data_IF_974341239027
#
_entry.id   IF_974341239027
#
_cell.length_a   1.000
_cell.length_b   1.000
_cell.length_c   1.000
_cell.angle_alpha   90.00
_cell.angle_beta   90.00
_cell.angle_gamma   90.00
#
_symmetry.space_group_name_H-M   'P 1'
#
loop_
_entity.id
_entity.type
_entity.pdbx_description
1 polymer ?
#
# COMPACT_ATOMS: atom_id res chain seq x y z
N UNK A 1 2.79 -3.94 -9.62
CA UNK A 1 1.41 -4.60 -9.42
C UNK A 1 0.95 -4.12 -7.83
N UNK A 2 -0.92 -3.54 -7.71
CA UNK A 2 -0.99 -3.20 -7.17
C UNK A 2 -0.86 -3.54 -5.33
N UNK A 3 -0.87 -2.86 -4.47
CA UNK A 3 -0.51 -2.95 -3.09
C UNK A 3 -1.91 -2.85 -2.65
N UNK A 4 -2.19 -4.54 -1.92
CA UNK A 4 -3.20 -4.52 -0.58
C UNK A 4 -2.52 -4.98 0.10
N UNK A 5 -2.93 -4.52 1.35
CA UNK A 5 -1.99 -4.04 3.14
C UNK A 5 -3.43 -4.35 4.22
N UNK A 6 -3.43 -5.69 4.47
CA UNK A 6 -4.45 -5.89 5.66
C UNK A 6 -3.94 -5.94 7.08
N UNK A 7 -4.75 -5.43 8.04
CA UNK A 7 -4.08 -4.84 9.53
C UNK A 7 -5.16 -5.42 10.21
N UNK A 8 -4.76 -6.47 10.77
CA UNK A 8 -5.25 -7.10 12.27
C UNK A 8 -5.82 -6.11 13.45
N UNK A 9 -6.44 -6.67 14.18
CA UNK A 9 -7.32 -5.61 15.21
C UNK A 9 -5.70 -5.26 16.10
N UNK A 10 -5.83 -3.99 16.10
CA UNK A 10 -4.93 -3.16 17.24
C UNK A 10 -3.51 -3.05 16.68
N UNK A 11 -3.48 -3.11 15.15
CA UNK A 11 -2.24 -2.86 14.54
C UNK A 11 -2.50 -1.48 13.94
N UNK A 12 -1.38 -0.70 13.84
CA UNK A 12 -1.53 0.82 13.26
C UNK A 12 -0.90 0.31 12.06
N UNK A 13 -1.06 1.31 10.92
CA UNK A 13 -0.49 1.62 9.96
C UNK A 13 0.95 1.84 9.82
N UNK A 14 1.55 1.74 9.34
CA UNK A 14 3.30 2.49 8.55
C UNK A 14 2.72 3.47 7.34
N UNK A 15 2.60 4.32 7.86
CA UNK A 15 2.13 5.54 6.62
C UNK A 15 3.26 5.72 5.56
N UNK A 16 4.48 5.72 6.02
CA UNK A 16 5.67 5.39 5.15
C UNK A 16 5.48 4.37 4.21
N UNK A 17 5.37 2.90 4.40
CA UNK A 17 4.76 1.79 4.05
C UNK A 17 3.76 2.00 3.02
N UNK A 18 2.83 2.51 3.62
CA UNK A 18 2.17 3.28 2.60
C UNK A 18 2.10 4.04 1.53
N UNK A 19 2.40 5.07 1.75
CA UNK A 19 3.42 6.22 1.12
C UNK A 19 3.66 5.98 -0.18
N UNK A 20 4.73 4.94 0.02
CA UNK A 20 5.46 3.93 -0.73
C UNK A 20 5.07 3.25 -1.63
N UNK A 21 4.31 2.93 -1.06
CA UNK A 21 3.20 1.71 -2.00
C UNK A 21 1.65 2.39 -2.83
N UNK A 22 1.83 3.62 -2.77
CA UNK A 22 0.68 4.30 -3.00
C UNK A 22 1.86 5.36 -4.46
N UNK A 23 2.99 5.50 -4.42
CA UNK A 23 3.85 5.88 -4.94
C UNK A 23 4.02 4.78 -6.23
N UNK A 24 4.58 3.71 -6.16
CA UNK A 24 4.20 2.87 -7.52
C UNK A 24 2.77 2.20 -7.58
N UNK A 25 1.98 2.37 -7.33
CA UNK A 25 0.56 2.28 -7.52
C UNK A 25 0.09 3.44 -7.24
N UNK A 26 -0.04 4.29 -8.67
CA UNK A 26 -1.14 5.85 -8.03
C UNK A 26 -2.37 5.89 -8.90
N UNK A 27 -3.10 4.27 -9.24
CA UNK A 27 -4.37 5.04 -10.19
C UNK A 27 -5.30 4.55 -9.33
N UNK A 28 -5.57 5.02 -8.08
CA UNK A 28 -6.93 5.11 -7.06
C UNK A 28 -6.44 4.76 -5.95
N UNK A 29 -6.82 4.71 -4.71
CA UNK A 29 -6.47 4.01 -3.56
C UNK A 29 -8.12 4.00 -2.35
N UNK A 30 -7.40 3.37 -1.83
CA UNK A 30 -9.08 2.84 -0.71
C UNK A 30 -8.97 2.37 0.98
N UNK A 31 -9.32 2.54 1.26
CA UNK A 31 -9.71 1.40 2.46
C UNK A 31 -10.86 1.11 2.99
N UNK A 32 -11.07 0.13 4.10
CA UNK A 32 -11.74 0.05 4.43
C UNK A 32 -11.53 -0.64 6.62
N UNK A 33 -12.64 0.14 7.08
CA UNK A 33 -12.49 -0.09 8.47
C UNK A 33 -13.33 -0.70 9.71
N UNK A 34 -13.40 -1.45 9.38
CA UNK A 34 -14.82 -2.35 10.49
C UNK A 34 -14.51 -2.06 11.73
N UNK A 35 -15.73 -1.25 12.45
CA UNK A 35 -15.95 -0.15 13.36
C UNK A 35 -17.54 -1.11 14.30
N UNK A 36 -17.02 -1.55 15.22
CA UNK A 36 -18.55 -2.00 15.76
C UNK A 36 -19.28 -3.04 14.85
N UNK A 37 -20.48 -2.27 14.45
CA UNK A 37 -21.17 -3.41 13.42
C UNK A 37 -21.41 -2.29 12.25
N UNK A 38 -20.26 -1.44 11.83
CA UNK A 38 -20.11 -0.98 10.76
C UNK A 38 -18.61 -1.22 9.76
N UNK A 39 -19.27 -0.94 8.79
CA UNK A 39 -17.40 -0.44 8.08
C UNK A 39 -17.19 0.84 7.59
N UNK A 40 -16.51 1.62 7.66
CA UNK A 40 -16.47 2.79 7.43
C UNK A 40 -15.31 2.32 5.99
N UNK A 41 -15.49 3.37 5.42
CA UNK A 41 -14.89 2.82 3.95
C UNK A 41 -14.67 4.34 2.90
N UNK A 42 -13.52 4.67 2.43
CA UNK A 42 -12.82 5.52 2.12
C UNK A 42 -12.19 5.03 0.30
N UNK A 43 -12.28 6.07 -0.42
CA UNK A 43 -11.90 5.62 -1.47
C UNK A 43 -11.40 7.27 -2.16
N UNK A 44 -9.88 7.52 -3.31
CA UNK A 44 -10.34 8.48 -3.63
C UNK A 44 -8.87 8.30 -4.84
N UNK A 45 -8.89 9.53 -5.66
CA UNK A 45 -7.36 9.98 -6.15
C UNK A 45 -6.07 10.08 -5.84
N UNK A 46 -6.62 11.11 -4.90
CA UNK A 46 -5.39 11.20 -4.13
C UNK A 46 -4.92 10.69 -3.04
N UNK A 47 -3.32 10.11 -2.68
CA UNK A 47 -2.61 9.17 -2.06
C UNK A 47 -2.83 10.19 -0.54
N UNK A 48 -2.17 11.07 -0.51
CA UNK A 48 -1.88 12.01 1.00
C UNK A 48 -3.12 12.04 1.68
N UNK A 49 -4.34 12.38 0.97
CA UNK A 49 -6.12 12.72 1.54
C UNK A 49 -6.25 11.26 1.97
N UNK A 50 -5.93 10.04 1.33
CA UNK A 50 -6.71 8.64 1.24
C UNK A 50 -6.08 7.79 2.80
N UNK A 51 -4.66 8.30 2.52
CA UNK A 51 -3.96 7.69 3.91
C UNK A 51 -4.49 8.54 5.39
N UNK A 52 -4.28 10.02 5.05
CA UNK A 52 -4.79 11.04 6.18
C UNK A 52 -5.85 9.92 6.92
N UNK A 53 -6.92 9.93 6.23
CA UNK A 53 -8.48 9.67 6.51
C UNK A 53 -8.35 7.75 7.21
N UNK A 54 -7.39 7.08 6.41
CA UNK A 54 -7.12 5.99 7.04
C UNK A 54 -6.88 6.05 8.22
N UNK A 55 -5.85 6.43 8.47
CA UNK A 55 -4.91 6.88 9.67
C UNK A 55 -5.63 7.42 10.68
N UNK A 56 -6.65 8.30 10.49
CA UNK A 56 -7.50 9.29 11.33
C UNK A 56 -8.46 8.17 11.94
N UNK A 57 -9.12 7.15 11.09
CA UNK A 57 -10.42 6.04 11.26
C UNK A 57 -9.52 4.93 12.11
N UNK A 58 -8.38 4.60 11.19
CA UNK A 58 -7.61 3.30 11.99
C UNK A 58 -7.35 3.60 14.01
N UNK A 59 -6.87 5.36 13.97
CA UNK A 59 -6.46 5.08 15.25
C UNK A 59 -7.81 5.84 16.28
N UNK A 60 -9.07 5.86 15.47
CA UNK A 60 -10.25 6.08 16.72
C UNK A 60 -10.96 4.48 16.68
N UNK A 61 -10.67 3.26 15.50
CA UNK A 61 -11.18 1.90 15.79
C UNK A 61 -10.27 1.08 15.85
N UNK A 62 -9.61 0.73 16.79
CA UNK A 62 -8.26 0.33 16.29
C UNK A 62 -8.20 -1.78 16.84
N UNK A 63 -9.69 -1.75 17.77
CA UNK A 63 -9.97 -2.93 18.01
C UNK A 63 -10.18 -3.79 16.50
N UNK A 64 -10.89 -2.95 15.32
CA UNK A 64 -11.54 -3.64 14.40
C UNK A 64 -10.40 -4.02 13.39
N UNK A 65 -10.23 -4.97 12.55
CA UNK A 65 -9.60 -5.00 11.49
C UNK A 65 -9.96 -3.56 10.43
N UNK A 66 -8.58 -4.01 9.72
CA UNK A 66 -8.81 -3.23 8.52
C UNK A 66 -7.96 -3.32 6.43
N UNK A 67 -8.04 -2.91 6.07
CA UNK A 67 -7.53 -2.78 5.15
C UNK A 67 -7.49 -1.54 4.19
N UNK A 68 -6.17 -1.38 3.21
CA UNK A 68 -5.69 -0.59 2.69
C UNK A 68 -4.92 -0.80 1.23
N UNK A 69 -5.97 -0.30 -0.04
CA UNK A 69 -5.39 -0.66 -1.02
C UNK A 69 -4.99 0.51 -2.50
N UNK A 70 -3.52 0.27 -2.71
CA UNK A 70 -3.53 1.27 -3.93
C UNK A 70 -2.89 0.65 -5.30
N UNK A 71 -4.12 1.25 -5.97
CA UNK A 71 -4.41 0.12 -7.64
C UNK A 71 -3.43 0.71 -8.38
N UNK A 72 -2.29 -0.35 -9.05
CA UNK A 72 -2.16 -0.35 -10.28
C UNK A 72 -2.85 -0.93 -11.54
N UNK A 73 -3.32 0.53 -12.84
CA UNK A 73 -4.40 -0.02 -13.36
C UNK A 73 -3.80 -0.97 -14.45
N UNK A 74 -4.46 -2.30 -14.40
CA UNK A 74 -4.16 -3.23 -15.37
C UNK A 74 -5.81 -3.98 -16.11
N UNK A 75 -6.60 -3.38 -15.61
CA UNK A 75 -7.81 -3.67 -16.39
C UNK A 75 -9.47 -2.17 -15.96
N UNK A 76 -10.11 -1.78 -16.71
CA UNK A 76 -10.89 -0.91 -16.70
C UNK A 76 -10.56 0.63 -16.09
N UNK A 77 -10.95 1.69 -16.48
CA UNK A 77 -10.55 2.72 -16.45
C UNK A 77 -9.57 3.50 -15.24
N UNK A 78 -8.72 4.15 -15.09
CA UNK A 78 -8.17 4.76 -13.67
C UNK A 78 -9.32 5.88 -13.65
N UNK A 79 -10.05 5.81 -12.25
CA UNK A 79 -11.02 6.44 -11.66
C UNK A 79 -11.39 6.01 -10.20
N UNK A 80 -11.66 6.17 -9.50
CA UNK A 80 -12.24 6.05 -7.63
C UNK A 80 -13.43 5.26 -7.56
N UNK A 81 -14.44 5.34 -9.31
CA UNK A 81 -15.23 4.05 -8.85
C UNK A 81 -14.28 2.69 -9.22
N UNK A 82 -13.36 2.51 -9.67
CA UNK A 82 -12.07 1.28 -9.80
C UNK A 82 -11.13 1.32 -8.70
N UNK A 83 -11.27 2.45 -7.50
CA UNK A 83 -10.41 1.71 -6.46
C UNK A 83 -11.36 0.97 -5.35
N UNK A 84 -10.36 0.25 -4.84
CA UNK A 84 -10.75 -0.65 -4.25
C UNK A 84 -11.08 -0.13 -2.76
N UNK A 85 -11.79 -0.65 -1.31
CA UNK A 85 -12.36 -2.04 -2.37
C UNK A 85 -13.69 -1.72 -2.85
N UNK A 86 -14.50 -2.74 -2.92
CA UNK A 86 -15.80 -2.87 -3.75
C UNK A 86 -16.77 -3.64 -2.73
N UNK A 87 -17.80 -3.28 -2.72
CA UNK A 87 -19.13 -3.92 -1.94
C UNK A 87 -19.46 -5.38 -2.73
N UNK A 88 -19.84 -6.35 -1.84
CA UNK A 88 -19.93 -7.94 -2.17
C UNK A 88 -21.81 -7.90 -2.85
N UNK A 89 -22.05 -7.97 -4.04
CA UNK A 89 -22.89 -7.70 -4.62
C UNK A 89 -23.48 -6.31 -4.37
N UNK A 90 -25.32 -7.22 -3.81
CA UNK A 90 -26.09 -6.03 -2.96
C UNK A 90 -25.59 -6.00 -1.75
N UNK A 91 -24.80 -6.89 -0.97
CA UNK A 91 -24.31 -6.59 0.67
C UNK A 91 -22.89 -5.43 0.86
N UNK A 92 -23.80 -4.48 1.46
CA UNK A 92 -22.90 -3.07 1.63
C UNK A 92 -21.87 -3.61 3.59
N UNK A 93 -21.85 -4.44 3.79
CA UNK A 93 -21.45 -4.88 5.18
C UNK A 93 -20.51 -6.02 5.23
N UNK A 94 -20.47 -5.76 3.45
CA UNK A 94 -18.98 -6.78 2.98
C UNK A 94 -18.54 -6.30 2.18
N UNK A 95 -17.30 -6.06 2.03
CA UNK A 95 -16.07 -5.46 1.23
C UNK A 95 -15.42 -6.58 0.80
N UNK A 96 -14.74 -6.22 -0.65
CA UNK A 96 -13.71 -7.21 -1.18
C UNK A 96 -12.94 -5.86 -1.61
N UNK A 97 -11.40 -6.46 -1.80
CA UNK A 97 -9.89 -5.98 -1.92
C UNK A 97 -9.25 -7.01 -2.57
N UNK A 98 -8.54 -6.73 -3.59
CA UNK A 98 -7.93 -8.14 -4.18
C UNK A 98 -6.57 -7.36 -5.06
N UNK A 99 -5.58 -7.95 -5.11
CA UNK A 99 -3.81 -8.05 -5.47
C UNK A 99 -3.79 -8.74 -6.61
N UNK A 100 -3.68 -8.61 -7.77
CA UNK A 100 -3.32 -9.38 -9.01
C UNK A 100 -4.21 -9.48 -10.23
N UNK A 101 -4.33 -10.30 -10.99
CA UNK A 101 -5.19 -10.02 -12.59
C UNK A 101 -6.17 -11.38 -12.06
N UNK A 102 -7.48 -11.24 -12.23
CA UNK A 102 -8.11 -12.95 -12.13
C UNK A 102 -8.81 -13.23 -13.22
N UNK A 103 -9.03 -14.21 -13.37
CA UNK A 103 -9.16 -15.66 -14.56
C UNK A 103 -10.47 -14.26 -15.61
N UNK A 104 -10.25 -15.04 -17.03
CA UNK A 104 -10.88 -13.96 -18.29
C UNK A 104 -11.95 -14.00 -17.87
N UNK A 105 -13.14 -15.00 -16.97
CA UNK A 105 -14.23 -14.90 -16.53
C UNK A 105 -14.82 -13.76 -16.60
N UNK A 106 -13.98 -12.82 -15.25
CA UNK A 106 -14.48 -11.26 -14.72
C UNK A 106 -13.43 -10.34 -15.51
N UNK A 107 -12.93 -10.23 -16.60
CA UNK A 107 -12.72 -9.16 -17.10
C UNK A 107 -13.49 -8.33 -17.96
N UNK A 108 -13.23 -7.37 -18.09
CA UNK A 108 -14.21 -6.27 -18.96
C UNK A 108 -14.31 -6.80 -20.32
N UNK A 109 -15.47 -6.19 -20.87
CA UNK A 109 -15.85 -6.96 -22.33
C UNK A 109 -15.93 -5.40 -22.64
N UNK A 110 -15.99 -5.36 -24.63
CA UNK A 110 -15.61 -4.19 -24.71
C UNK A 110 -16.74 -2.41 -24.26
N UNK A 111 -15.88 -1.90 -24.08
CA UNK A 111 -17.09 -0.92 -23.31
C UNK A 111 -17.09 -0.78 -22.13
N UNK A 112 -16.88 -1.68 -21.31
CA UNK A 112 -17.29 -1.97 -20.22
C UNK A 112 -15.97 -1.25 -19.43
N UNK A 113 -16.35 -0.32 -18.23
CA UNK A 113 -14.96 0.35 -17.65
C UNK A 113 -14.68 0.18 -16.40
N UNK A 114 -15.92 -0.83 -15.70
CA UNK A 114 -15.13 -1.19 -14.52
C UNK A 114 -13.73 -2.35 -14.55
N UNK A 115 -13.33 -2.50 -13.28
CA UNK A 115 -12.23 -3.07 -13.22
C UNK A 115 -12.46 -4.94 -12.95
N UNK A 116 -11.56 -5.76 -13.67
CA UNK A 116 -11.47 -7.13 -13.36
C UNK A 116 -12.42 -7.17 -12.00
N UNK A 117 -11.84 -6.67 -10.94
CA UNK A 117 -12.40 -6.86 -9.77
C UNK A 117 -13.55 -6.37 -9.08
N UNK A 118 -13.83 -5.34 -9.49
CA UNK A 118 -15.29 -4.75 -9.34
C UNK A 118 -16.27 -5.81 -10.30
N UNK A 119 -16.47 -6.77 -11.56
CA UNK A 119 -17.31 -7.45 -12.07
C UNK A 119 -17.63 -8.34 -10.97
N UNK A 120 -15.72 -8.96 -10.17
CA UNK A 120 -15.67 -10.03 -9.95
C UNK A 120 -16.85 -10.14 -8.72
N UNK A 121 -16.63 -8.35 -7.72
CA UNK A 121 -17.47 -8.22 -6.46
C UNK A 121 -18.55 -7.89 -6.77
N UNK A 122 -19.16 -7.45 -7.81
CA UNK A 122 -20.80 -7.25 -8.33
C UNK A 122 -21.43 -8.65 -8.36
N UNK A 123 -20.98 -9.41 -9.17
CA UNK A 123 -21.32 -10.60 -10.14
C UNK A 123 -20.84 -12.13 -9.64
N UNK A 124 -19.87 -12.31 -9.42
CA UNK A 124 -19.06 -13.40 -9.59
C UNK A 124 -18.96 -14.06 -7.73
N UNK A 125 -18.34 -13.23 -7.21
CA UNK A 125 -18.23 -13.40 -5.76
C UNK A 125 -19.68 -13.49 -5.22
N UNK A 126 -20.77 -12.32 -5.46
CA UNK A 126 -21.66 -12.06 -4.96
C UNK A 126 -22.61 -13.55 -5.12
N UNK A 127 -22.40 -14.25 -6.52
CA UNK A 127 -23.08 -15.52 -6.11
C UNK A 127 -23.42 -16.54 -4.92
N UNK A 128 -24.16 -17.39 -4.92
CA UNK A 128 -24.81 -18.05 -3.57
C UNK A 128 -23.46 -19.51 -3.27
N UNK A 129 -22.92 -19.32 -4.50
CA UNK A 129 -21.87 -20.71 -4.61
C UNK A 129 -21.20 -20.19 -3.44
N UNK A 130 -20.13 -18.82 -3.81
CA UNK A 130 -19.12 -18.57 -3.78
C UNK A 130 -19.35 -17.44 -1.88
N UNK A 131 -20.52 -17.41 -1.30
CA UNK A 131 -20.87 -16.44 -0.27
C UNK A 131 -20.55 -16.70 0.88
N UNK A 132 -20.25 -18.38 1.08
CA UNK A 132 -20.25 -19.25 2.36
C UNK A 132 -18.59 -19.07 2.80
N UNK A 133 -17.81 -17.69 2.98
CA UNK A 133 -16.80 -17.61 3.43
C UNK A 133 -15.94 -18.66 4.71
N UNK A 134 -16.68 -19.26 5.50
CA UNK A 134 -16.56 -19.49 6.93
C UNK A 134 -16.55 -21.48 6.19
N UNK A 135 -17.13 -21.64 5.01
CA UNK A 135 -16.98 -23.25 4.87
C UNK A 135 -16.10 -23.67 3.92
N UNK A 136 -15.18 -24.65 4.39
CA UNK A 136 -14.16 -25.36 3.83
C UNK A 136 -13.99 -24.95 1.90
N UNK A 137 -15.46 -26.22 1.98
CA UNK A 137 -15.96 -26.24 0.36
C UNK A 137 -15.40 -24.98 -0.31
N UNK A 138 -16.45 -23.70 0.28
CA UNK A 138 -16.52 -22.59 -0.67
C UNK A 138 -15.08 -21.86 -0.79
N UNK A 139 -14.40 -21.95 0.39
CA UNK A 139 -12.63 -21.88 0.12
C UNK A 139 -12.38 -22.08 -0.12
N UNK A 140 -12.50 -22.88 -0.70
CA UNK A 140 -11.43 -24.33 -1.78
C UNK A 140 -11.60 -24.00 -2.86
N UNK A 141 -12.88 -24.09 -3.13
CA UNK A 141 -13.55 -23.26 -4.31
C UNK A 141 -13.06 -21.57 -5.02
N UNK A 142 -13.21 -20.91 -3.87
CA UNK A 142 -12.46 -19.59 -4.03
C UNK A 142 -11.15 -19.40 -4.55
N UNK A 143 -10.66 -20.42 -3.51
CA UNK A 143 -8.97 -20.80 -3.72
C UNK A 143 -8.63 -21.26 -4.90
N UNK A 144 -9.07 -22.50 -5.67
CA UNK A 144 -8.82 -22.79 -6.80
C UNK A 144 -9.13 -21.79 -8.02
N UNK A 145 -10.18 -20.98 -8.22
CA UNK A 145 -10.91 -19.55 -8.96
C UNK A 145 -9.55 -18.70 -8.80
N UNK A 146 -9.38 -18.54 -7.58
CA UNK A 146 -7.87 -17.37 -7.62
C UNK A 146 -7.13 -17.57 -8.68
N UNK A 147 -6.39 -19.09 -8.72
CA UNK A 147 -4.93 -19.46 -8.73
C UNK A 147 -4.25 -18.57 -7.51
N UNK A 148 -2.79 -19.20 -7.60
CA UNK A 148 -1.97 -19.24 -6.67
C UNK A 148 -1.22 -17.73 -6.70
N UNK A 149 -1.53 -16.40 -7.50
CA UNK A 149 -1.13 -15.67 -7.89
C UNK A 149 -2.14 -14.29 -7.67
N UNK A 150 -3.17 -14.46 -7.33
CA UNK A 150 -3.80 -13.66 -6.71
C UNK A 150 -4.01 -13.41 -5.48
N UNK A 151 -4.41 -12.36 -4.69
CA UNK A 151 -4.42 -12.17 -2.80
C UNK A 151 -5.88 -11.60 -2.79
N UNK A 152 -7.12 -11.91 -1.84
CA UNK A 152 -8.26 -11.80 -1.54
C UNK A 152 -8.19 -11.44 -0.05
N UNK A 153 -8.52 -9.54 0.25
CA UNK A 153 -8.98 -9.59 1.60
C UNK A 153 -10.40 -9.22 1.41
N UNK A 154 -11.31 -10.04 2.32
CA UNK A 154 -12.83 -9.46 2.65
C UNK A 154 -12.85 -9.34 4.24
N UNK A 155 -13.69 -7.68 4.24
CA UNK A 155 -14.01 -7.54 5.38
C UNK A 155 -15.10 -7.51 5.98
N UNK A 156 -15.89 -7.49 6.78
CA UNK A 156 -17.37 -8.04 6.94
C UNK A 156 -17.89 -7.61 8.37
N UNK A 157 -18.93 -7.09 8.55
CA UNK A 157 -19.96 -6.66 9.84
C UNK A 157 -20.88 -7.43 9.27
N UNK A 158 -21.42 -8.11 8.35
CA UNK A 158 -22.64 -8.75 8.54
C UNK A 158 -22.43 -10.00 9.23
N UNK A 159 -23.56 -10.35 10.31
CA UNK A 159 -23.51 -11.15 11.31
C UNK A 159 -23.71 -12.42 10.76
N UNK A 160 -23.70 -12.93 10.11
CA UNK A 160 -24.02 -14.28 9.11
C UNK A 160 -22.79 -14.91 8.85
N UNK A 161 -21.53 -14.00 9.20
CA UNK A 161 -20.14 -14.55 9.41
C UNK A 161 -19.59 -14.94 10.43
N UNK A 162 -18.76 -15.77 10.78
CA UNK A 162 -18.21 -15.94 11.98
C UNK A 162 -16.86 -14.95 12.40
N UNK A 163 -16.01 -15.11 11.05
CA UNK A 163 -15.30 -13.56 11.39
C UNK A 163 -15.66 -12.61 10.58
N UNK A 164 -14.67 -11.83 11.42
CA UNK A 164 -14.57 -10.02 10.27
C UNK A 164 -13.84 -9.87 9.49
N UNK A 165 -12.79 -10.23 8.78
CA UNK A 165 -11.76 -11.11 7.85
C UNK A 165 -11.79 -12.17 7.30
N UNK A 166 -11.65 -12.36 5.92
CA UNK A 166 -10.76 -13.45 5.50
C UNK A 166 -10.04 -13.28 4.36
N UNK A 167 -8.68 -13.75 4.75
CA UNK A 167 -7.61 -13.84 3.35
C UNK A 167 -7.97 -15.10 3.04
N UNK A 168 -7.72 -14.68 1.58
CA UNK A 168 -7.54 -16.07 0.36
C UNK A 168 -6.00 -15.43 0.07
N UNK A 169 -5.16 -16.95 -0.21
CA UNK A 169 -3.99 -17.13 -0.89
C UNK A 169 -3.10 -15.90 -0.10
N UNK A 170 -3.24 -15.90 1.33
CA UNK A 170 -2.42 -15.28 2.43
C UNK A 170 -0.87 -15.46 2.53
N UNK A 171 -0.58 -16.91 2.32
CA UNK A 171 1.03 -17.36 1.92
C UNK A 171 1.58 -16.76 0.87
N UNK A 172 0.85 -16.25 0.12
CA UNK A 172 1.42 -15.60 -1.48
C UNK A 172 1.82 -14.43 -0.85
N UNK A 173 1.66 -13.69 -0.06
CA UNK A 173 1.81 -12.37 0.61
C UNK A 173 3.19 -12.65 1.94
N UNK A 174 3.02 -11.02 2.51
CA UNK A 174 3.78 -11.31 3.75
C UNK A 174 3.76 -10.64 4.97
N UNK A 175 4.05 -11.26 6.04
CA UNK A 175 3.90 -10.32 7.28
C UNK A 175 5.31 -9.93 7.62
N UNK A 176 4.76 -8.75 7.95
CA UNK A 176 5.83 -7.65 8.67
C UNK A 176 5.18 -7.02 9.61
N UNK A 177 6.18 -6.64 11.28
CA UNK A 177 5.73 -6.14 12.35
C UNK A 177 4.18 -6.41 12.81
N UNK A 178 3.20 -7.63 11.85
CA UNK A 178 1.90 -8.07 12.38
C UNK A 178 1.16 -7.35 10.93
N UNK A 179 1.61 -6.99 10.27
CA UNK A 179 0.39 -5.91 9.19
C UNK A 179 0.60 -7.85 8.38
N UNK A 180 0.18 -7.49 7.47
CA UNK A 180 -0.07 -8.49 6.23
C UNK A 180 0.43 -7.25 4.40
N UNK A 181 0.65 -7.90 4.24
CA UNK A 181 1.57 -7.40 2.81
C UNK A 181 0.95 -7.85 1.61
N UNK A 182 0.41 -7.71 0.61
CA UNK A 182 0.52 -8.50 -0.86
C UNK A 182 1.40 -8.92 -1.11
N UNK A 183 2.89 -8.08 -1.58
CA UNK A 183 3.53 -7.91 -2.35
C UNK A 183 5.05 -7.10 -1.49
N UNK A 184 6.10 -6.77 -1.97
CA UNK A 184 6.91 -6.08 -1.59
C UNK A 184 6.86 -4.07 -1.58
N UNK A 185 6.25 -3.99 -2.46
CA UNK A 185 5.90 -2.36 -2.57
C UNK A 185 5.79 -1.22 -1.63
N UNK A 186 5.74 -2.21 -0.49
CA UNK A 186 5.72 -1.10 0.86
C UNK A 186 6.78 -0.85 1.15
N UNK A 187 8.21 -2.27 1.16
CA UNK A 187 9.66 -1.60 1.22
C UNK A 187 10.36 -0.34 0.69
N UNK A 188 10.98 -0.12 1.26
CA UNK A 188 12.18 0.76 0.65
C UNK A 188 12.99 0.40 0.23
N UNK A 189 12.57 0.51 -1.64
CA UNK A 189 13.69 -0.05 -2.31
C UNK A 189 14.85 0.75 -2.49
N UNK A 190 16.22 0.89 -1.61
CA UNK A 190 17.19 1.19 -1.87
C UNK A 190 17.71 0.37 -2.87
N UNK A 191 17.72 1.21 -4.51
CA UNK A 191 18.28 0.58 -5.38
C UNK A 191 19.81 0.01 -5.74
N UNK A 192 19.82 -1.44 -4.99
CA UNK A 192 20.95 -2.16 -4.75
C UNK A 192 22.33 -1.51 -5.72
N UNK A 193 21.84 -0.63 -6.26
CA UNK A 193 23.19 0.29 -7.17
C UNK A 193 23.03 1.60 -7.12
N UNK A 194 22.44 2.69 -5.71
CA UNK A 194 22.76 3.77 -5.33
C UNK A 194 23.95 4.04 -4.42
N UNK A 195 25.35 3.76 -5.38
CA UNK A 195 26.62 3.44 -4.81
C UNK A 195 26.62 4.71 -3.29
N UNK A 196 26.03 3.67 -2.16
CA UNK A 196 26.19 4.08 -0.62
C UNK A 196 27.81 4.98 -0.57
N UNK A 197 28.51 5.13 -1.94
CA UNK A 197 29.64 5.47 -1.55
C UNK A 197 30.47 6.09 -3.16
N UNK A 198 29.35 7.09 -3.62
CA UNK A 198 29.40 7.18 -5.01
C UNK A 198 29.38 8.42 -4.42
N UNK A 199 30.77 9.15 -3.76
CA UNK A 199 31.34 10.36 -3.38
C UNK A 199 30.72 11.28 -4.57
N UNK A 200 30.71 12.89 -4.17
CA UNK A 200 30.65 13.98 -4.58
C UNK A 200 31.63 13.95 -5.73
N UNK A 201 32.25 12.96 -6.37
CA UNK A 201 32.91 12.98 -7.96
C UNK A 201 32.60 12.18 -8.79
N UNK A 202 31.31 12.43 -9.16
CA UNK A 202 30.50 11.24 -10.18
C UNK A 202 29.29 12.46 -10.75
N UNK A 203 29.29 13.82 -10.12
CA UNK A 203 28.42 14.82 -11.09
C UNK A 203 27.10 14.59 -10.81
N UNK A 204 26.34 15.62 -10.96
CA UNK A 204 24.92 15.80 -10.58
C UNK A 204 23.86 14.47 -11.74
N UNK A 205 23.17 13.80 -11.63
CA UNK A 205 22.31 12.81 -12.13
C UNK A 205 21.36 13.51 -12.91
N UNK A 206 21.11 14.69 -12.79
CA UNK A 206 20.22 15.26 -13.98
C UNK A 206 21.09 15.78 -14.87
N UNK A 207 22.25 16.62 -15.02
CA UNK A 207 22.88 17.88 -16.03
C UNK A 207 24.57 17.31 -15.82
N UNK A 208 25.02 16.16 -15.23
CA UNK A 208 26.74 15.61 -15.29
C UNK A 208 27.44 16.97 -14.57
N UNK A 209 26.95 18.19 -14.10
CA UNK A 209 27.45 18.85 -13.41
C UNK A 209 27.84 18.77 -12.12
N UNK A 210 29.08 19.06 -11.66
CA UNK A 210 29.66 19.03 -10.78
C UNK A 210 30.20 19.95 -9.64
N UNK A 211 29.34 21.11 -9.96
CA UNK A 211 29.49 22.12 -9.24
C UNK A 211 27.87 22.17 -7.83
N UNK A 212 28.38 22.80 -6.77
CA UNK A 212 26.88 22.88 -5.91
C UNK A 212 26.82 23.58 -4.86
N UNK A 213 25.73 23.97 -5.01
CA UNK A 213 25.15 25.60 -3.91
C UNK A 213 25.60 24.90 -2.29
N UNK A 214 26.68 25.73 -1.70
CA UNK A 214 26.80 25.14 -0.35
C UNK A 214 25.79 25.20 0.78
N UNK A 215 24.39 26.31 0.34
CA UNK A 215 23.57 26.46 1.07
C UNK A 215 22.39 25.60 1.11
N UNK A 216 22.05 25.61 -0.42
CA UNK A 216 20.74 24.65 -0.56
C UNK A 216 21.55 23.42 -1.43
N UNK A 217 22.86 23.40 -1.48
CA UNK A 217 23.33 21.75 -1.68
C UNK A 217 22.74 21.35 -2.92
N UNK A 218 21.95 21.92 -3.47
CA UNK A 218 21.38 21.51 -4.89
C UNK A 218 22.30 22.19 -6.03
N UNK A 219 22.30 21.11 -7.72
CA UNK A 219 23.31 21.49 -8.33
C UNK A 219 23.12 22.68 -9.20
N UNK A 220 24.48 23.31 -9.31
CA UNK A 220 24.34 24.61 -9.38
C UNK A 220 24.17 25.07 -10.97
N UNK A 221 24.23 24.51 -11.79
CA UNK A 221 23.70 23.80 -13.24
C UNK A 221 22.63 24.04 -13.92
N UNK A 222 21.73 23.12 -12.76
CA UNK A 222 19.62 22.37 -12.81
C UNK A 222 19.05 22.72 -11.85
N UNK A 223 19.60 23.14 -10.41
CA UNK A 223 19.16 23.85 -9.40
C UNK A 223 18.49 22.34 -9.10
N UNK A 224 18.64 21.15 -9.57
CA UNK A 224 18.15 19.75 -8.66
C UNK A 224 19.28 19.22 -8.13
N UNK A 225 18.71 18.45 -6.97
CA UNK A 225 19.61 17.35 -6.14
C UNK A 225 20.09 16.47 -7.31
N UNK A 226 21.98 16.69 -6.51
CA UNK A 226 22.36 16.18 -7.69
C UNK A 226 22.56 14.85 -7.42
N UNK A 227 21.93 13.70 -6.36
CA UNK A 227 21.56 12.96 -6.15
C UNK A 227 20.41 11.59 -6.33
N UNK A 228 19.18 12.40 -6.43
CA UNK A 228 17.81 12.02 -6.44
C UNK A 228 17.13 13.22 -7.47
N UNK A 229 17.45 14.06 -8.06
CA UNK A 229 17.38 15.20 -9.24
C UNK A 229 16.02 15.44 -9.04
N UNK A 230 15.07 15.59 -7.84
CA UNK A 230 14.28 16.79 -7.25
C UNK A 230 14.58 18.17 -6.97
N UNK A 231 13.48 18.86 -7.48
CA UNK A 231 13.90 20.17 -7.12
C UNK A 231 14.06 20.80 -5.86
N UNK A 232 13.74 22.05 -5.11
CA UNK A 232 14.26 22.89 -4.10
C UNK A 232 12.88 22.38 -3.26
N UNK A 233 11.65 22.47 -4.04
CA UNK A 233 10.43 22.17 -3.05
C UNK A 233 9.57 20.31 -3.12
N UNK A 234 10.75 19.65 -3.88
CA UNK A 234 10.19 18.36 -4.28
C UNK A 234 11.32 17.34 -3.40
N UNK A 235 11.88 17.60 -2.06
CA UNK A 235 12.54 16.80 -1.12
C UNK A 235 11.74 15.88 -0.47
N UNK A 236 11.71 14.50 -0.55
CA UNK A 236 10.61 13.75 -0.27
C UNK A 236 10.64 13.85 1.39
N UNK A 237 10.41 13.37 2.36
CA UNK A 237 10.55 13.67 4.09
C UNK A 237 11.44 12.25 4.37
N UNK A 238 11.84 11.36 3.48
CA UNK A 238 13.22 10.70 3.30
C UNK A 238 13.98 10.61 2.57
N UNK A 239 14.52 11.57 1.81
CA UNK A 239 15.71 12.24 1.47
C UNK A 239 16.73 12.35 2.24
N UNK A 240 17.92 11.82 2.09
CA UNK A 240 18.95 11.15 2.83
C UNK A 240 19.40 13.04 3.05
N UNK A 241 19.14 13.98 2.05
CA UNK A 241 19.47 14.92 2.76
C UNK A 241 18.96 16.20 3.74
N UNK A 242 17.42 15.72 4.18
CA UNK A 242 16.53 15.38 5.26
C UNK A 242 17.17 14.71 6.36
N UNK A 243 17.90 13.53 6.29
CA UNK A 243 18.19 12.80 7.10
C UNK A 243 19.80 13.24 8.10
N UNK A 244 20.60 13.49 6.68
CA UNK A 244 22.10 13.77 6.96
C UNK A 244 21.90 14.64 8.41
N UNK A 245 20.94 15.63 8.50
CA UNK A 245 21.14 16.38 9.92
C UNK A 245 20.68 15.88 11.51
N UNK A 246 20.51 14.56 11.16
CA UNK A 246 19.65 13.81 12.36
C UNK A 246 20.38 13.22 13.11
N UNK A 247 21.17 13.45 13.83
CA UNK A 247 21.99 12.72 15.46
C UNK A 247 21.14 11.51 15.38
N UNK A 248 22.13 10.54 15.36
CA UNK A 248 21.80 8.89 16.28
C UNK A 248 21.08 9.20 17.99
N UNK A 249 19.78 9.01 18.05
CA UNK A 249 20.01 9.32 19.83
C UNK A 249 20.50 8.24 20.86
N UNK A 250 20.99 7.32 20.03
CA UNK A 250 22.29 6.25 20.98
C UNK A 250 23.67 6.28 20.48
N UNK A 251 24.04 7.20 19.75
CA UNK A 251 25.43 7.15 19.36
C UNK A 251 26.02 8.32 19.38
N UNK A 252 25.00 9.37 19.06
CA UNK A 252 25.18 10.98 18.74
C UNK A 252 25.81 11.11 17.10
N UNK A 253 26.00 10.10 16.40
CA UNK A 253 26.20 10.17 14.88
C UNK A 253 25.84 10.48 14.35
N UNK A 254 25.52 11.37 13.16
CA UNK A 254 25.01 11.59 11.82
C UNK A 254 24.15 9.95 11.36
N UNK A 255 22.91 10.07 11.18
CA UNK A 255 22.36 9.01 11.04
C UNK A 255 23.15 8.20 9.66
N UNK A 256 23.73 8.85 8.61
CA UNK A 256 24.31 8.50 7.53
C UNK A 256 25.45 7.19 7.97
N UNK A 257 26.24 7.98 9.07
CA UNK A 257 27.63 7.17 9.54
C UNK A 257 27.45 6.32 10.45
N UNK A 258 26.17 6.32 10.80
CA UNK A 258 25.61 5.16 12.38
C UNK A 258 25.52 3.60 11.62
N UNK A 259 26.52 3.30 12.62
CA UNK A 259 26.98 1.24 12.42
C UNK A 259 26.48 0.88 13.72
N UNK A 260 25.56 1.69 14.48
CA UNK A 260 24.69 1.24 15.65
C UNK A 260 23.82 0.29 14.70
N UNK A 261 23.31 -0.82 15.68
CA UNK A 261 21.63 -2.10 15.31
C UNK A 261 21.16 -1.10 15.47
N UNK A 262 20.22 0.01 15.09
CA UNK A 262 19.14 0.53 14.75
C UNK A 262 17.86 -0.35 15.26
N UNK A 263 17.52 -0.22 16.22
CA UNK A 263 15.83 -1.26 16.63
C UNK A 263 15.25 -0.63 16.07
N UNK A 264 14.25 -1.59 15.73
CA UNK A 264 12.80 -0.20 15.19
C UNK A 264 12.32 0.47 16.43
N UNK A 265 11.97 2.00 16.25
CA UNK A 265 12.22 2.89 17.35
C UNK A 265 10.59 2.58 18.08
N UNK A 266 10.36 1.48 17.93
CA UNK A 266 9.48 1.05 19.72
C UNK A 266 10.05 0.43 21.09
N UNK A 267 11.03 0.94 21.40
CA UNK A 267 11.56 0.59 22.54
C UNK A 267 12.24 1.97 23.04
N UNK A 268 11.96 3.00 22.98
CA UNK A 268 12.06 4.40 23.60
C UNK A 268 10.46 4.63 24.42
N UNK A 269 10.72 4.65 25.91
CA UNK A 269 9.89 4.71 26.95
C UNK A 269 9.07 5.88 26.25
#
# INVERSE_FOLDING_TARGET
MCLLTFFPANRQPDEHALLRGAAVNDNGHGFAVVTGDRLVVGRGMNADDVIAEFVWERRRHPSGPALFHSRFATHGSVSEDNAHPFALGSDPATVVAHNGILPKAVHPGYGDLRSDTRIAAEEFLAQPAFTAFDHGKTRARITRWLGHANKLVILTVNPRYRKRAYLFNEAAGLWDNGIWYSNNDYEVRIPAQVPLLGGLGDGCVVCGGDDLDPGSGLCLYCEHCPFCGSGESDCPLYCYRMRGDMACPACGDFAVFCGCDIAPVNQMT
#
